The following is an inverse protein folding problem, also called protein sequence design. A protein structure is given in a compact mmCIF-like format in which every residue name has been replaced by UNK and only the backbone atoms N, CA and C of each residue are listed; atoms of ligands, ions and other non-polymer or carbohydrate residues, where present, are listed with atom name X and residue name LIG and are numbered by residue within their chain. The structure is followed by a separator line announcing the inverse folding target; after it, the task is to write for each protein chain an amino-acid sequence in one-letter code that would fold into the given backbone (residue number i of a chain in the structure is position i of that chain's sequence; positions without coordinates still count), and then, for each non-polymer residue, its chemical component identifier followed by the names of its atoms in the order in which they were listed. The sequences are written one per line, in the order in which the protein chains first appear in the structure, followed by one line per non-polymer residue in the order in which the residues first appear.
data_IF_541085689037
#
_entry.id   IF_541085689037
#
_cell.length_a   1.000
_cell.length_b   1.000
_cell.length_c   1.000
_cell.angle_alpha   90.00
_cell.angle_beta   90.00
_cell.angle_gamma   90.00
#
_symmetry.space_group_name_H-M   'P 1'
#
loop_
_entity.id
_entity.type
_entity.pdbx_description
1 polymer ?
#
# COMPACT_ATOMS: atom_id res chain seq x y z
N UNK A 1 -17.59 4.93 -36.87
CA UNK A 1 -18.80 4.27 -36.47
C UNK A 1 -17.96 3.37 -35.21
N UNK A 2 -18.03 3.64 -33.57
CA UNK A 2 -18.14 2.52 -32.58
C UNK A 2 -16.68 1.51 -32.84
N UNK A 3 -15.43 2.55 -31.60
CA UNK A 3 -14.53 1.59 -30.88
C UNK A 3 -15.08 0.78 -29.61
N UNK A 4 -14.73 -0.83 -29.87
CA UNK A 4 -14.55 -1.77 -29.18
C UNK A 4 -13.87 -1.28 -28.00
N UNK A 5 -14.19 -0.80 -26.66
CA UNK A 5 -13.36 -0.40 -25.39
C UNK A 5 -13.45 -2.29 -25.17
N UNK A 6 -12.34 -2.69 -24.74
CA UNK A 6 -12.52 -3.86 -24.53
C UNK A 6 -12.42 -4.07 -22.88
N UNK A 7 -14.08 -4.41 -22.27
CA UNK A 7 -13.97 -4.42 -20.88
C UNK A 7 -13.62 -5.72 -20.35
N UNK A 8 -12.31 -6.08 -19.81
CA UNK A 8 -12.13 -7.15 -18.94
C UNK A 8 -13.26 -7.94 -18.42
N UNK A 9 -13.98 -8.67 -18.72
CA UNK A 9 -14.77 -9.29 -17.77
C UNK A 9 -14.33 -9.87 -16.99
N UNK A 10 -14.50 -10.26 -15.66
CA UNK A 10 -14.31 -11.19 -14.50
C UNK A 10 -15.18 -12.58 -14.39
N UNK A 11 -14.97 -13.64 -14.68
CA UNK A 11 -16.14 -14.79 -14.82
C UNK A 11 -15.85 -15.64 -13.39
N UNK A 12 -17.83 -15.67 -12.75
CA UNK A 12 -17.10 -15.93 -11.35
C UNK A 12 -16.95 -17.83 -11.55
N UNK A 13 -16.23 -18.31 -11.21
CA UNK A 13 -15.97 -20.13 -11.08
C UNK A 13 -17.26 -20.64 -10.74
N UNK A 14 -18.36 -20.35 -10.28
CA UNK A 14 -19.18 -21.52 -9.75
C UNK A 14 -20.68 -20.98 -10.48
N UNK A 15 -20.86 -19.71 -11.34
CA UNK A 15 -22.33 -19.65 -11.79
C UNK A 15 -22.01 -19.16 -13.32
N UNK A 16 -20.64 -19.11 -14.17
CA UNK A 16 -20.41 -18.27 -15.28
C UNK A 16 -20.99 -16.74 -15.60
N UNK A 17 -21.50 -16.59 -14.22
CA UNK A 17 -21.85 -15.03 -14.65
C UNK A 17 -20.45 -14.19 -14.68
N UNK A 18 -20.40 -13.27 -16.07
CA UNK A 18 -19.65 -12.30 -16.29
C UNK A 18 -19.80 -11.45 -15.40
N UNK A 19 -19.05 -10.65 -14.20
CA UNK A 19 -19.07 -9.60 -13.79
C UNK A 19 -18.82 -8.38 -14.52
N UNK A 20 -19.42 -7.80 -14.57
CA UNK A 20 -19.21 -6.24 -15.25
C UNK A 20 -18.70 -5.55 -14.33
N UNK A 21 -17.67 -5.11 -14.31
CA UNK A 21 -16.95 -3.67 -13.42
C UNK A 21 -17.36 -2.23 -13.73
N UNK A 22 -18.47 -2.14 -13.40
CA UNK A 22 -19.21 -1.01 -13.50
C UNK A 22 -18.53 -0.03 -12.89
N UNK A 23 -18.29 0.94 -14.14
CA UNK A 23 -17.86 2.51 -13.61
C UNK A 23 -18.46 3.06 -12.42
N UNK A 24 -17.78 4.46 -11.86
CA UNK A 24 -18.87 5.29 -10.49
C UNK A 24 -20.08 5.79 -11.73
N UNK A 25 -21.28 6.25 -11.20
CA UNK A 25 -22.41 6.43 -12.26
C UNK A 25 -22.37 8.05 -12.10
N UNK A 26 -21.19 8.70 -11.27
CA UNK A 26 -21.29 9.84 -11.42
C UNK A 26 -19.97 10.43 -11.05
N UNK A 27 -19.63 12.06 -11.90
CA UNK A 27 -18.36 12.43 -11.06
C UNK A 27 -17.98 12.85 -9.87
N UNK A 28 -19.55 13.02 -9.16
CA UNK A 28 -19.40 13.08 -7.81
C UNK A 28 -18.98 11.88 -7.02
N UNK A 29 -19.29 10.99 -7.64
CA UNK A 29 -19.66 9.39 -6.55
C UNK A 29 -17.76 9.09 -6.51
N UNK A 30 -17.11 9.01 -7.97
CA UNK A 30 -15.81 8.67 -7.84
C UNK A 30 -15.06 9.70 -7.03
N UNK A 31 -15.23 11.64 -7.04
CA UNK A 31 -14.95 12.07 -5.99
C UNK A 31 -14.48 11.80 -5.00
N UNK A 32 -16.32 11.11 -4.70
CA UNK A 32 -16.17 10.94 -3.03
C UNK A 32 -15.51 10.00 -2.50
N UNK A 33 -15.35 8.47 -3.38
CA UNK A 33 -14.73 7.52 -3.46
C UNK A 33 -13.75 7.77 -3.15
N UNK A 34 -12.69 8.46 -3.94
CA UNK A 34 -11.02 8.63 -4.17
C UNK A 34 -10.53 9.53 -2.63
N UNK A 35 -11.25 10.40 -2.40
CA UNK A 35 -11.37 10.71 -0.94
C UNK A 35 -10.87 9.49 0.17
N UNK A 36 -12.14 8.96 -0.03
CA UNK A 36 -12.33 8.38 0.90
C UNK A 36 -11.02 7.05 1.13
N UNK A 37 -10.55 7.03 -0.31
CA UNK A 37 -9.51 5.78 -0.01
C UNK A 37 -8.06 6.55 -0.60
N UNK A 38 -7.83 7.78 -0.62
CA UNK A 38 -6.89 8.73 -0.22
C UNK A 38 -6.38 8.84 1.55
N UNK A 39 -7.64 9.13 2.34
CA UNK A 39 -7.33 9.11 3.81
C UNK A 39 -7.20 7.77 3.99
N UNK A 40 -7.76 6.94 3.67
CA UNK A 40 -7.90 5.40 4.30
C UNK A 40 -6.06 4.77 3.69
N UNK A 41 -5.43 4.88 2.64
CA UNK A 41 -4.46 4.49 2.40
C UNK A 41 -3.87 4.88 3.07
N UNK A 42 -3.56 6.48 3.07
CA UNK A 42 -2.66 7.25 3.98
C UNK A 42 -2.81 7.44 5.55
N UNK A 43 -3.88 6.73 5.94
CA UNK A 43 -3.76 7.19 7.72
C UNK A 43 -3.97 5.60 8.26
N UNK A 44 -4.53 4.67 7.82
CA UNK A 44 -5.06 3.34 7.83
C UNK A 44 -4.42 2.36 7.58
N UNK A 45 -4.17 2.64 5.80
CA UNK A 45 -3.87 1.42 5.73
C UNK A 45 -2.38 0.90 5.85
N UNK A 46 -2.04 -0.35 5.89
CA UNK A 46 -0.28 -0.89 6.62
C UNK A 46 0.26 -1.19 5.64
N UNK A 47 1.05 -0.86 4.47
CA UNK A 47 1.42 -1.14 3.52
C UNK A 47 2.75 -2.05 3.54
N UNK A 48 2.90 -3.30 3.22
CA UNK A 48 3.91 -4.19 3.38
C UNK A 48 4.98 -3.79 2.74
N UNK A 49 5.12 -2.94 1.81
CA UNK A 49 6.44 -2.56 1.50
C UNK A 49 7.21 -1.51 2.69
N UNK A 50 6.30 -1.14 3.25
CA UNK A 50 6.38 -0.36 4.15
C UNK A 50 6.58 -0.93 5.76
N UNK A 51 6.62 -2.13 5.59
CA UNK A 51 6.64 -3.02 6.78
C UNK A 51 5.75 -2.56 8.02
N UNK A 52 4.34 -2.47 7.36
CA UNK A 52 3.05 -2.48 7.71
C UNK A 52 3.00 -0.91 9.11
N UNK A 53 3.57 0.13 8.63
CA UNK A 53 3.65 1.35 8.61
C UNK A 53 2.48 2.13 8.11
N UNK A 54 1.82 3.01 8.14
CA UNK A 54 0.89 4.44 7.71
C UNK A 54 2.22 5.04 6.52
N UNK A 55 1.92 5.38 5.20
CA UNK A 55 2.32 6.62 4.74
C UNK A 55 2.96 7.59 5.37
N UNK A 56 1.68 8.17 6.47
CA UNK A 56 1.31 9.49 6.75
C UNK A 56 2.58 8.73 8.21
N UNK A 57 3.18 7.90 9.04
CA UNK A 57 3.98 7.24 9.73
C UNK A 57 5.50 7.61 9.29
N UNK A 58 5.15 7.55 8.22
CA UNK A 58 6.60 7.54 7.34
C UNK A 58 6.98 9.06 7.08
N UNK A 59 6.11 9.56 6.75
CA UNK A 59 6.38 10.77 6.71
C UNK A 59 6.58 12.16 8.51
N UNK A 60 5.94 11.56 9.03
CA UNK A 60 5.92 12.29 10.17
C UNK A 60 7.08 11.84 11.20
N UNK A 61 7.76 10.49 10.74
CA UNK A 61 8.89 9.95 10.91
C UNK A 61 8.25 9.05 12.24
N UNK A 62 7.31 8.75 12.86
CA UNK A 62 7.16 7.67 14.16
C UNK A 62 7.21 6.34 14.00
N UNK A 63 7.10 5.99 12.00
CA UNK A 63 7.81 4.80 12.54
C UNK A 63 9.09 4.35 12.73
N UNK A 64 10.07 5.16 13.19
CA UNK A 64 11.38 4.67 13.61
C UNK A 64 11.06 4.29 14.34
N UNK A 65 10.54 4.43 15.71
CA UNK A 65 10.16 3.79 17.66
C UNK A 65 9.12 2.60 16.89
N UNK A 66 8.54 2.83 16.23
CA UNK A 66 7.48 1.07 15.93
C UNK A 66 8.61 0.11 15.26
N UNK A 67 9.18 0.34 14.05
CA UNK A 67 10.36 -0.50 13.54
C UNK A 67 10.95 -1.06 15.12
N UNK A 68 11.63 0.00 15.66
CA UNK A 68 12.59 -0.69 16.70
C UNK A 68 12.27 -1.41 17.63
N UNK A 69 10.99 -1.16 18.21
CA UNK A 69 10.02 -1.70 18.83
C UNK A 69 9.69 -3.85 18.38
N UNK A 70 9.32 -3.58 17.08
CA UNK A 70 9.33 -4.61 16.25
C UNK A 70 10.28 -5.49 16.54
N UNK A 71 11.76 -4.58 15.82
CA UNK A 71 12.68 -5.61 15.62
C UNK A 71 13.22 -6.60 17.12
N UNK A 72 13.38 -5.28 18.22
CA UNK A 72 13.35 -6.48 19.42
C UNK A 72 12.69 -7.06 19.70
N UNK A 73 11.15 -6.77 19.48
CA UNK A 73 10.35 -7.94 19.96
C UNK A 73 10.39 -9.45 19.23
N UNK A 74 11.01 -9.22 18.24
CA UNK A 74 11.07 -10.58 17.15
C UNK A 74 12.43 -11.36 17.91
N UNK A 75 13.45 -10.68 18.18
CA UNK A 75 14.84 -10.96 18.80
C UNK A 75 14.36 -11.67 19.80
N UNK A 76 13.32 -11.07 20.80
CA UNK A 76 13.45 -11.63 21.80
C UNK A 76 12.26 -13.01 22.28
N UNK A 77 11.50 -13.31 21.34
CA UNK A 77 10.56 -14.03 20.50
C UNK A 77 11.45 -15.01 19.53
N UNK A 78 12.62 -14.67 18.96
CA UNK A 78 13.52 -16.13 18.78
C UNK A 78 14.60 -16.78 19.36
N UNK A 79 14.94 -15.98 20.55
CA UNK A 79 15.73 -16.58 21.45
C UNK A 79 15.49 -17.66 22.07
N UNK A 80 13.80 -18.05 22.49
CA UNK A 80 13.96 -19.57 23.68
C UNK A 80 13.89 -20.59 22.25
N UNK A 81 13.65 -20.68 20.93
CA UNK A 81 12.99 -21.45 20.22
C UNK A 81 13.96 -21.14 18.52
N UNK A 82 14.78 -20.68 17.98
CA UNK A 82 16.23 -20.76 17.52
C UNK A 82 15.54 -21.61 15.82
N UNK A 83 15.46 -22.54 16.20
CA UNK A 83 14.76 -23.69 14.90
C UNK A 83 13.28 -23.36 14.74
N UNK A 84 12.48 -22.89 14.96
CA UNK A 84 11.08 -22.41 14.53
C UNK A 84 11.27 -21.75 13.41
N UNK A 85 12.25 -20.47 13.49
CA UNK A 85 12.87 -19.34 12.39
C UNK A 85 13.28 -20.10 10.90
N UNK A 86 13.20 -19.69 10.00
CA UNK A 86 14.02 -19.69 8.70
C UNK A 86 15.11 -19.49 8.71
N UNK A 87 16.27 -20.30 8.85
CA UNK A 87 18.09 -20.08 8.47
C UNK A 87 18.19 -19.24 9.71
N UNK A 88 17.01 -19.54 11.27
CA UNK A 88 17.41 -18.74 11.91
C UNK A 88 17.28 -17.11 12.55
N UNK A 89 16.85 -16.46 11.25
CA UNK A 89 16.83 -15.15 11.03
C UNK A 89 15.38 -14.92 11.78
N UNK A 90 15.41 -13.75 11.85
CA UNK A 90 14.19 -12.75 12.30
C UNK A 90 13.54 -12.40 10.66
N UNK A 91 12.45 -11.26 10.79
CA UNK A 91 12.09 -10.78 9.60
C UNK A 91 12.88 -9.50 9.96
N UNK A 92 13.07 -8.45 8.58
CA UNK A 92 14.11 -7.24 8.52
C UNK A 92 12.89 -6.41 8.93
N UNK A 93 13.28 -5.40 9.98
CA UNK A 93 12.58 -4.12 9.92
C UNK A 93 12.81 -3.24 9.59
N UNK A 94 14.08 -3.33 9.21
CA UNK A 94 14.82 -1.54 8.34
C UNK A 94 13.81 -1.48 7.49
N UNK A 95 13.75 0.11 7.27
CA UNK A 95 12.94 0.61 6.15
C UNK A 95 14.00 1.39 5.60
N UNK A 96 14.25 1.00 4.20
CA UNK A 96 15.07 1.95 3.49
C UNK A 96 14.79 3.14 2.40
N UNK A 97 13.11 3.31 2.39
CA UNK A 97 13.00 4.73 1.52
C UNK A 97 13.68 5.96 1.80
N UNK A 98 14.27 5.57 3.01
CA UNK A 98 15.39 6.91 3.33
C UNK A 98 16.50 7.15 2.51
N UNK A 99 17.17 6.24 2.18
CA UNK A 99 18.54 6.59 0.98
C UNK A 99 18.19 6.39 -0.24
N UNK A 100 17.09 6.06 -0.85
CA UNK A 100 16.41 6.20 -1.78
C UNK A 100 15.01 7.33 -2.50
N UNK A 101 14.56 7.65 -1.45
CA UNK A 101 13.44 8.26 -1.53
C UNK A 101 13.26 9.24 -2.55
N UNK A 102 12.60 9.61 -3.38
CA UNK A 102 12.12 10.41 -4.77
C UNK A 102 13.17 11.50 -4.32
N UNK A 103 14.01 12.00 -5.13
CA UNK A 103 14.18 13.28 -5.43
C UNK A 103 12.92 13.97 -5.34
N UNK A 104 12.90 15.29 -4.45
CA UNK A 104 11.93 16.04 -4.81
C UNK A 104 12.18 16.37 -6.09
N UNK A 105 11.46 15.74 -7.02
CA UNK A 105 11.32 16.16 -8.39
C UNK A 105 10.27 17.33 -8.17
N UNK A 106 10.27 18.78 -7.74
CA UNK A 106 9.29 19.81 -8.28
C UNK A 106 8.41 19.44 -9.26
N UNK A 107 6.84 18.74 -8.82
CA UNK A 107 6.25 18.71 -9.93
C UNK A 107 6.37 19.85 -10.32
N UNK A 108 6.81 19.94 -11.75
CA UNK A 108 6.27 21.02 -12.51
C UNK A 108 5.13 21.39 -12.64
N UNK A 109 3.94 21.88 -12.48
CA UNK A 109 2.70 22.39 -12.15
C UNK A 109 2.54 23.00 -13.69
N UNK A 110 3.73 22.78 -14.95
CA UNK A 110 3.08 22.98 -15.74
C UNK A 110 2.50 22.00 -17.00
N UNK A 111 2.73 20.58 -16.40
CA UNK A 111 2.57 19.50 -16.82
C UNK A 111 1.07 18.85 -16.09
N UNK A 112 0.27 19.61 -15.81
CA UNK A 112 -1.14 19.48 -15.05
C UNK A 112 -2.01 20.20 -15.73
N UNK A 113 -2.17 19.43 -16.75
CA UNK A 113 -3.22 20.64 -18.19
C UNK A 113 -4.42 19.79 -17.48
N UNK A 114 -5.38 20.97 -16.74
CA UNK A 114 -6.70 20.86 -17.15
C UNK A 114 -7.56 20.83 -18.08
#
# INVERSE_FOLDING_TARGET
MTTLTSRRSFVQPSTGQVILIQGFESLADSRIWVEKFVSYYNYHHRHSALKFVTPHDVHEGNHMEVLSKRAELYEKAREPSPRRWANSKVRDWSLTWREHGPHHREIDRSLVKV
#
